data_IF_960600318096
#
_entry.id   IF_960600318096
#
_cell.length_a   1.000
_cell.length_b   1.000
_cell.length_c   1.000
_cell.angle_alpha   90.00
_cell.angle_beta   90.00
_cell.angle_gamma   90.00
#
_symmetry.space_group_name_H-M   'P 1'
#
loop_
_entity.id
_entity.type
_entity.pdbx_description
1 polymer ?
#
# COMPACT_ATOMS: atom_id res chain seq x y z
N UNK A 1 -2.28 9.64 -25.85
CA UNK A 1 -2.01 8.47 -25.13
C UNK A 1 -0.55 8.94 -23.96
N UNK A 2 -0.92 9.30 -22.73
CA UNK A 2 0.24 9.00 -21.87
C UNK A 2 -0.60 8.86 -20.87
N UNK A 3 -0.51 7.28 -20.92
CA UNK A 3 -0.71 6.04 -19.53
C UNK A 3 -0.09 6.73 -18.36
N UNK A 4 -0.42 7.32 -17.42
CA UNK A 4 0.08 7.46 -16.24
C UNK A 4 0.75 6.07 -15.77
N UNK A 5 2.35 6.19 -15.19
CA UNK A 5 3.20 5.44 -15.04
C UNK A 5 2.53 5.17 -13.49
N UNK A 6 2.52 4.15 -13.30
CA UNK A 6 1.76 3.44 -11.64
C UNK A 6 2.85 3.74 -10.97
N UNK A 7 2.78 4.84 -9.91
CA UNK A 7 3.94 4.54 -8.76
C UNK A 7 4.08 3.80 -8.27
N UNK A 8 3.81 2.31 -8.41
CA UNK A 8 3.89 1.40 -7.75
C UNK A 8 3.52 -0.13 -9.22
N UNK A 9 4.72 -0.68 -9.04
CA UNK A 9 4.14 -1.80 -10.23
C UNK A 9 4.20 -3.15 -10.27
N UNK A 10 2.44 -3.74 -10.27
CA UNK A 10 2.56 -5.31 -9.56
C UNK A 10 3.42 -5.92 -10.15
N UNK A 11 4.23 -6.94 -9.24
CA UNK A 11 5.27 -7.77 -8.95
C UNK A 11 4.42 -8.81 -9.53
N UNK A 12 3.16 -9.34 -8.97
CA UNK A 12 2.46 -10.52 -8.85
C UNK A 12 1.75 -10.89 -7.80
N UNK A 13 1.32 -12.36 -7.60
CA UNK A 13 0.66 -12.75 -6.28
C UNK A 13 1.43 -14.02 -6.29
N UNK A 14 2.43 -13.62 -5.26
CA UNK A 14 3.18 -14.92 -4.45
C UNK A 14 2.77 -15.44 -3.79
N UNK A 15 2.00 -16.24 -3.81
CA UNK A 15 1.46 -17.45 -2.25
C UNK A 15 0.74 -17.17 -1.55
N UNK A 16 -0.63 -16.99 -2.00
CA UNK A 16 -1.80 -16.57 -1.13
C UNK A 16 -2.99 -16.56 -2.02
N UNK A 17 -4.19 -16.13 -1.44
CA UNK A 17 -5.38 -15.97 -2.41
C UNK A 17 -5.93 -14.59 -2.72
N UNK A 18 -5.09 -13.64 -1.47
CA UNK A 18 -5.29 -12.17 -2.01
C UNK A 18 -4.30 -11.29 -1.78
N UNK A 19 -2.90 -11.69 -1.94
CA UNK A 19 -1.72 -11.22 -1.61
C UNK A 19 -0.99 -10.41 -2.96
N UNK A 20 -1.26 -9.20 -3.07
CA UNK A 20 -0.43 -8.65 -4.26
C UNK A 20 0.89 -7.65 -4.21
N UNK A 21 1.76 -7.85 -4.55
CA UNK A 21 3.40 -7.52 -4.11
C UNK A 21 3.33 -6.60 -5.17
N UNK A 22 3.64 -5.03 -4.96
CA UNK A 22 4.03 -3.99 -5.17
C UNK A 22 5.38 -3.36 -5.49
N UNK A 23 6.23 -3.07 -6.49
CA UNK A 23 7.52 -2.47 -6.57
C UNK A 23 6.98 -0.49 -6.23
N UNK A 24 7.79 0.44 -5.52
CA UNK A 24 7.39 1.62 -5.60
C UNK A 24 9.11 2.06 -6.10
N UNK A 25 8.94 2.81 -7.35
CA UNK A 25 10.16 4.13 -7.35
C UNK A 25 10.15 4.65 -6.32
N UNK A 26 11.48 4.70 -6.03
CA UNK A 26 12.54 5.91 -4.96
C UNK A 26 12.18 7.15 -5.24
N UNK A 27 11.31 7.23 -5.99
CA UNK A 27 11.24 9.14 -6.66
C UNK A 27 9.78 9.21 -5.38
N UNK A 28 8.70 8.10 -5.62
CA UNK A 28 7.61 8.25 -4.97
C UNK A 28 8.16 8.03 -3.36
N UNK A 29 7.09 8.88 -2.29
CA UNK A 29 6.94 8.44 -0.78
C UNK A 29 6.27 7.33 -0.42
N UNK A 30 6.98 6.62 0.16
CA UNK A 30 6.25 5.28 0.79
C UNK A 30 4.95 5.52 0.93
N UNK A 31 4.77 6.63 1.89
CA UNK A 31 3.28 7.18 2.15
C UNK A 31 2.42 7.52 0.66
N UNK A 32 2.22 7.29 -0.33
CA UNK A 32 1.85 7.57 -1.40
C UNK A 32 2.36 6.35 -2.14
N UNK A 33 3.18 5.76 -2.09
CA UNK A 33 3.15 4.26 -2.82
C UNK A 33 2.32 3.17 -2.02
N UNK A 34 1.96 3.43 -0.38
CA UNK A 34 1.22 2.73 0.04
C UNK A 34 -0.28 2.85 -0.55
N UNK A 35 -0.67 3.81 -0.04
CA UNK A 35 -2.44 4.65 -0.87
C UNK A 35 -2.16 3.61 -2.15
N UNK A 36 -1.66 4.07 -3.04
CA UNK A 36 -1.83 3.24 -4.46
C UNK A 36 -1.91 1.88 -4.38
N UNK A 37 -1.16 1.33 -3.36
CA UNK A 37 -1.01 -0.58 -3.48
C UNK A 37 -2.69 -0.60 -2.96
N UNK A 38 -2.77 0.01 -1.81
CA UNK A 38 -3.75 -0.29 -1.21
C UNK A 38 -5.36 -0.42 -1.91
N UNK A 39 -5.70 0.86 -2.72
CA UNK A 39 -6.33 1.45 -3.88
C UNK A 39 -6.48 0.47 -5.15
N UNK A 40 -4.83 0.17 -5.70
CA UNK A 40 -5.19 -1.16 -6.29
C UNK A 40 -5.82 -2.57 -5.78
N UNK A 41 -5.55 -2.95 -5.18
CA UNK A 41 -5.59 -4.30 -4.08
C UNK A 41 -7.67 -4.01 -4.73
N UNK A 42 -8.36 -2.63 -4.06
CA UNK A 42 -9.54 -2.32 -3.78
C UNK A 42 -10.12 -2.34 -4.98
N UNK A 43 -9.82 -2.10 -6.00
CA UNK A 43 -10.16 -1.03 -7.35
C UNK A 43 -10.93 -0.36 -7.17
N UNK A 44 -10.49 0.61 -6.40
CA UNK A 44 -10.86 2.41 -6.22
C UNK A 44 -9.81 2.81 -6.41
N UNK A 45 -10.40 4.05 -7.37
CA UNK A 45 -9.28 5.60 -7.55
C UNK A 45 -8.63 5.98 -6.18
N UNK A 46 -7.27 6.45 -6.38
CA UNK A 46 -6.75 7.03 -4.95
C UNK A 46 -7.38 8.39 -4.95
N UNK A 47 -7.76 9.07 -5.54
CA UNK A 47 -8.64 10.49 -5.63
C UNK A 47 -9.93 10.02 -4.78
N UNK A 48 -10.96 8.89 -4.89
CA UNK A 48 -12.31 8.59 -4.24
C UNK A 48 -12.08 7.61 -3.51
N UNK A 49 -10.90 7.00 -3.04
CA UNK A 49 -10.58 6.02 -1.96
C UNK A 49 -11.02 7.19 -0.46
N UNK A 50 -10.79 8.51 -0.27
CA UNK A 50 -11.21 8.84 1.22
C UNK A 50 -12.67 8.90 1.36
N UNK A 51 -13.75 8.57 -0.09
CA UNK A 51 -14.94 8.70 -0.07
C UNK A 51 -15.40 7.43 -0.03
N UNK A 52 -14.80 6.36 -1.21
CA UNK A 52 -15.64 5.00 -1.44
C UNK A 52 -14.99 4.09 -0.29
N UNK A 53 -13.57 4.02 0.05
CA UNK A 53 -12.42 3.16 1.15
C UNK A 53 -13.03 3.52 2.87
N UNK A 54 -13.86 5.04 3.02
CA UNK A 54 -14.41 5.49 4.34
C UNK A 54 -12.51 5.48 5.51
N UNK A 55 -11.43 5.40 4.75
CA UNK A 55 -10.56 5.38 5.50
C UNK A 55 -9.85 6.24 4.98
N UNK A 56 -9.04 7.11 5.22
CA UNK A 56 -7.39 7.77 5.12
C UNK A 56 -6.27 7.11 5.86
N UNK A 57 -5.11 7.26 5.14
CA UNK A 57 -3.73 6.37 5.77
C UNK A 57 -3.32 7.12 6.89
N UNK A 58 -3.75 8.69 6.72
CA UNK A 58 -3.51 9.48 8.06
C UNK A 58 -3.99 9.25 9.53
N UNK A 59 -5.31 8.60 9.45
CA UNK A 59 -5.72 8.57 10.55
C UNK A 59 -5.58 7.50 11.34
N UNK A 60 -4.45 5.79 10.33
CA UNK A 60 -4.16 5.11 10.71
C UNK A 60 -2.49 5.43 11.22
N UNK A 61 -2.37 5.61 10.49
CA UNK A 61 -0.35 6.22 10.82
C UNK A 61 0.04 7.12 9.85
N UNK A 62 1.23 7.58 10.72
CA UNK A 62 1.47 8.89 10.30
C UNK A 62 2.15 9.00 8.92
N UNK A 63 2.09 9.33 7.77
CA UNK A 63 2.86 9.46 6.59
C UNK A 63 3.94 9.70 6.53
N UNK A 64 3.77 11.24 7.29
CA UNK A 64 5.84 11.71 7.26
C UNK A 64 6.73 10.57 8.20
N UNK A 65 6.18 9.51 9.19
CA UNK A 65 7.26 8.73 10.04
C UNK A 65 7.07 7.53 9.05
N UNK A 66 5.75 7.52 8.28
CA UNK A 66 6.52 6.08 6.93
C UNK A 66 7.80 6.42 6.72
N UNK A 67 7.47 7.63 5.60
CA UNK A 67 8.50 8.48 4.75
C UNK A 67 10.04 8.33 5.58
N UNK A 68 9.55 8.97 7.22
CA UNK A 68 10.85 8.87 7.73
C UNK A 68 11.53 7.76 7.79
N UNK A 69 10.83 6.70 7.99
CA UNK A 69 11.76 5.00 8.16
C UNK A 69 11.93 4.33 6.90
N UNK A 70 11.08 4.20 6.16
CA UNK A 70 11.57 4.19 4.80
C UNK A 70 12.55 4.39 3.85
N UNK A 71 12.51 5.92 4.09
CA UNK A 71 13.39 6.70 3.77
C UNK A 71 12.78 6.90 2.15
N UNK A 72 13.91 7.12 0.89
CA UNK A 72 14.05 7.04 -0.64
C UNK A 72 13.47 5.72 -1.11
N UNK A 73 13.10 4.62 -0.36
CA UNK A 73 12.87 2.97 -0.78
C UNK A 73 14.64 2.51 -1.47
N UNK A 74 15.65 3.31 -0.91
CA UNK A 74 16.86 2.68 -1.23
C UNK A 74 17.71 1.80 -0.48
N UNK A 75 17.06 1.15 0.86
CA UNK A 75 17.14 0.54 1.91
C UNK A 75 17.83 -0.87 1.24
N UNK A 76 18.05 -1.87 2.41
CA UNK A 76 18.58 -2.78 2.12
C UNK A 76 17.36 -4.00 2.21
N UNK A 77 15.64 -3.59 2.57
CA UNK A 77 14.94 -4.22 3.11
C UNK A 77 14.99 -4.90 4.51
N UNK A 78 15.54 -3.87 5.28
CA UNK A 78 15.99 -4.44 6.58
C UNK A 78 14.89 -3.81 7.19
N UNK A 79 14.36 -3.04 7.20
CA UNK A 79 13.16 -1.99 7.79
C UNK A 79 11.75 -2.07 7.08
N UNK A 80 11.00 -2.99 7.86
CA UNK A 80 9.85 -3.28 7.18
C UNK A 80 8.95 -3.09 8.40
N UNK A 81 7.82 -2.35 7.78
CA UNK A 81 6.50 -1.51 8.59
C UNK A 81 5.22 -1.62 7.70
N UNK A 82 4.68 -3.15 8.61
CA UNK A 82 3.35 -3.81 8.93
C UNK A 82 2.29 -3.25 10.12
N UNK A 83 1.51 -3.02 9.07
CA UNK A 83 0.17 -2.07 9.51
C UNK A 83 -1.17 -2.76 8.85
N UNK A 84 -2.43 -3.03 9.78
CA UNK A 84 -3.99 -2.81 9.58
C UNK A 84 -4.67 -2.39 9.28
N UNK A 85 -5.47 -1.68 7.87
CA UNK A 85 -6.04 -0.65 7.74
C UNK A 85 -7.39 -1.38 7.61
N UNK A 86 -8.49 -1.02 8.41
CA UNK A 86 -9.83 -1.47 8.19
C UNK A 86 -10.74 -0.38 7.36
N UNK A 87 -11.27 -0.87 6.51
CA UNK A 87 -12.45 -0.13 5.79
C UNK A 87 -13.93 -0.04 6.87
N UNK A 88 -14.56 0.79 6.23
CA UNK A 88 -16.12 0.97 6.81
C UNK A 88 -16.81 -0.05 6.84
N UNK A 89 -16.67 -1.00 5.67
CA UNK A 89 -17.20 -2.35 5.38
C UNK A 89 -17.00 -3.43 5.92
N UNK A 90 -15.73 -3.23 6.93
CA UNK A 90 -15.02 -4.52 7.70
C UNK A 90 -14.07 -4.91 6.98
N UNK A 91 -13.74 -4.73 6.04
CA UNK A 91 -12.69 -5.24 5.23
C UNK A 91 -11.15 -4.81 5.62
N UNK A 92 -10.87 -6.00 5.84
CA UNK A 92 -9.03 -5.85 6.81
C UNK A 92 -8.21 -5.63 5.76
N UNK A 93 -7.23 -4.52 5.54
CA UNK A 93 -5.95 -4.58 4.25
C UNK A 93 -4.87 -4.75 5.21
N UNK A 94 -4.24 -5.84 5.47
CA UNK A 94 -2.73 -5.47 5.57
C UNK A 94 -1.95 -5.39 5.02
N UNK A 95 -1.16 -4.35 5.50
CA UNK A 95 0.05 -3.77 4.39
C UNK A 95 1.30 -3.91 4.96
N UNK A 96 2.22 -4.61 4.43
CA UNK A 96 3.60 -4.82 4.38
C UNK A 96 4.25 -4.09 3.37
N UNK A 97 5.31 -2.81 4.36
CA UNK A 97 6.37 -2.27 3.31
C UNK A 97 7.80 -2.43 3.45
N UNK A 98 8.29 -2.42 2.46
CA UNK A 98 10.16 -2.52 3.12
C UNK A 98 10.71 -1.79 2.19
N UNK A 99 11.80 -1.35 3.09
CA UNK A 99 12.73 -0.07 2.56
C UNK A 99 13.80 -0.34 1.18
N UNK A 100 13.23 -1.57 1.00
CA UNK A 100 14.19 -2.17 -0.43
C UNK A 100 13.11 -1.15 -1.53
N UNK A 101 11.92 -0.80 -1.32
CA UNK A 101 10.79 -0.62 -2.68
C UNK A 101 9.95 -1.59 -2.95
N UNK A 102 9.56 -2.69 -1.77
CA UNK A 102 8.23 -3.55 -1.73
C UNK A 102 7.17 -3.18 -0.99
N UNK A 103 6.55 -3.60 -1.70
CA UNK A 103 4.90 -3.35 -0.97
C UNK A 103 3.96 -4.46 -1.34
N UNK A 104 4.04 -5.61 0.06
CA UNK A 104 2.86 -6.54 -0.28
C UNK A 104 1.93 -6.33 0.45
N UNK A 105 0.57 -5.79 -0.18
CA UNK A 105 -0.70 -5.83 0.23
C UNK A 105 -2.29 -6.94 -0.05
N UNK A 106 -2.03 -6.89 1.68
CA UNK A 106 -3.01 -8.48 1.49
C UNK A 106 -4.43 -8.02 1.93
N UNK A 107 -5.75 -8.65 1.45
CA UNK A 107 -6.80 -8.18 1.61
C UNK A 107 -7.04 -9.49 2.34
N UNK A 108 -7.31 -9.19 3.97
CA UNK A 108 -8.53 -10.57 4.60
C UNK A 108 -9.65 -10.30 4.54
N UNK A 109 -10.62 -11.31 3.75
CA UNK A 109 -12.10 -10.96 3.88
C UNK A 109 -12.11 -11.21 5.21
N UNK A 110 -13.11 -10.93 5.67
CA UNK A 110 -13.23 -10.88 7.45
C UNK A 110 -14.35 -12.57 6.98
N UNK A 111 -13.85 -13.22 7.53
CA UNK A 111 -15.15 -14.83 6.98
C UNK A 111 -15.74 -14.87 7.57
N UNK A 112 -17.11 -14.58 6.99
CA UNK A 112 -18.45 -14.59 7.59
C UNK A 112 -18.34 -16.33 8.39
#
# INVERSE_FOLDING_TARGET
>A
MNGTNPAVRELGTDSGPDAIEYEYDAETPASIAVVHAICAVADVDPLEAPTELGFVLHEHVDPGAIDTLLGDGTGDGNVVVSFDVSDDQGRVYTVEISDDGRIGVRALDSAG
#
